data_IF_608775369797
#
_entry.id   IF_608775369797
#
_cell.length_a   1.000
_cell.length_b   1.000
_cell.length_c   1.000
_cell.angle_alpha   90.00
_cell.angle_beta   90.00
_cell.angle_gamma   90.00
#
_symmetry.space_group_name_H-M   'P 1'
#
loop_
_entity.id
_entity.type
_entity.pdbx_description
1 polymer ?
#
# COMPACT_ATOMS: atom_id res chain seq x y z
N UNK A 1 -0.72 3.48 -8.16
CA UNK A 1 -1.19 3.94 -6.65
C UNK A 1 -1.39 5.48 -7.69
N UNK A 2 -0.53 6.32 -8.09
CA UNK A 2 -0.42 7.97 -8.29
C UNK A 2 -1.79 8.54 -9.25
N UNK A 3 -2.30 7.56 -10.02
CA UNK A 3 -3.48 7.78 -10.34
C UNK A 3 -4.74 7.88 -9.53
N UNK A 4 -4.52 7.13 -8.50
CA UNK A 4 -5.60 7.28 -7.22
C UNK A 4 -5.54 8.28 -6.97
N UNK A 5 -3.77 8.91 -6.37
CA UNK A 5 -4.04 9.93 -5.69
C UNK A 5 -4.18 11.46 -6.03
N UNK A 6 -3.93 11.10 -7.41
CA UNK A 6 -4.32 12.43 -8.30
C UNK A 6 -5.91 12.85 -8.65
N UNK A 7 -6.50 11.51 -8.27
CA UNK A 7 -8.28 11.23 -8.52
C UNK A 7 -8.70 12.24 -6.64
N UNK A 8 -8.21 11.54 -6.07
CA UNK A 8 -8.12 12.18 -4.64
C UNK A 8 -7.98 13.34 -3.94
N UNK A 9 -6.74 13.66 -4.19
CA UNK A 9 -6.13 14.94 -3.92
C UNK A 9 -5.72 15.83 -4.77
N UNK A 10 -5.82 17.11 -4.38
CA UNK A 10 -5.30 18.28 -5.55
C UNK A 10 -4.15 18.83 -5.28
N UNK A 11 -2.98 19.19 -6.19
CA UNK A 11 -2.04 19.57 -5.87
C UNK A 11 -1.81 20.78 -4.83
N UNK A 12 -1.17 21.07 -4.03
CA UNK A 12 -0.85 21.63 -2.46
C UNK A 12 -1.55 21.11 -1.22
N UNK A 13 -2.39 19.71 -1.48
CA UNK A 13 -2.66 19.41 -0.24
C UNK A 13 -1.66 18.49 0.44
N UNK A 14 -1.64 18.87 1.93
CA UNK A 14 -0.69 17.70 2.66
C UNK A 14 -1.13 16.45 2.84
N UNK A 15 -0.18 15.17 2.33
CA UNK A 15 0.01 13.93 2.52
C UNK A 15 0.93 13.36 3.78
N UNK A 16 0.55 12.15 4.38
CA UNK A 16 1.60 11.74 4.45
C UNK A 16 1.22 10.24 4.35
N UNK A 17 2.96 9.68 3.95
CA UNK A 17 3.12 8.59 3.67
C UNK A 17 3.12 7.63 4.57
N UNK A 18 3.11 6.41 4.76
CA UNK A 18 3.00 5.41 5.48
C UNK A 18 3.71 4.26 5.22
N UNK A 19 5.06 4.21 5.23
CA UNK A 19 5.79 3.30 5.06
C UNK A 19 6.46 3.67 3.94
N UNK A 20 7.13 5.11 3.47
CA UNK A 20 7.52 5.29 2.32
C UNK A 20 9.21 4.54 1.74
N UNK A 21 9.19 3.87 2.34
CA UNK A 21 10.65 3.13 1.78
C UNK A 21 11.70 3.90 0.82
N UNK A 22 11.83 3.67 -0.07
CA UNK A 22 13.30 5.25 -0.57
C UNK A 22 12.78 6.32 -1.07
N UNK A 23 11.37 6.38 -1.02
CA UNK A 23 10.69 7.61 -1.60
C UNK A 23 10.17 8.05 -2.55
N UNK A 24 9.70 6.78 -3.56
CA UNK A 24 9.92 6.77 -4.76
C UNK A 24 8.36 7.64 -5.01
N UNK A 25 7.38 7.04 -4.33
CA UNK A 25 5.91 8.00 -4.13
C UNK A 25 6.17 9.18 -3.90
N UNK A 26 6.32 9.97 -2.77
CA UNK A 26 6.77 10.69 -1.84
C UNK A 26 7.52 11.84 -2.77
N UNK A 27 8.37 11.27 -3.27
CA UNK A 27 9.23 12.46 -4.02
C UNK A 27 8.27 12.79 -5.45
N UNK A 28 7.46 11.87 -5.92
CA UNK A 28 6.46 11.64 -7.19
C UNK A 28 5.92 12.83 -7.27
N UNK A 29 4.81 12.54 -5.98
CA UNK A 29 3.63 13.44 -5.77
C UNK A 29 4.70 15.01 -5.19
N UNK A 30 5.69 14.92 -4.41
CA UNK A 30 6.18 16.69 -4.55
C UNK A 30 6.50 17.64 -5.81
N UNK A 31 6.73 16.76 -6.48
CA UNK A 31 7.25 16.75 -8.19
C UNK A 31 5.85 17.51 -8.74
N UNK A 32 4.67 17.22 -8.24
CA UNK A 32 3.35 16.89 -8.34
C UNK A 32 2.87 18.60 -7.90
N UNK A 33 3.52 19.49 -7.07
CA UNK A 33 2.88 19.73 -5.85
C UNK A 33 2.06 19.57 -5.09
N UNK A 34 2.10 18.17 -4.73
CA UNK A 34 1.54 18.15 -2.97
C UNK A 34 2.35 17.79 -1.97
N UNK A 35 2.45 18.38 -0.57
CA UNK A 35 3.64 18.33 0.34
C UNK A 35 3.01 17.20 1.23
N UNK A 36 4.52 16.17 1.26
CA UNK A 36 4.21 14.84 1.82
C UNK A 36 5.06 14.93 2.92
N UNK A 37 4.38 14.34 3.71
CA UNK A 37 5.27 13.67 4.77
C UNK A 37 5.26 12.36 4.81
N UNK A 38 6.77 12.07 4.65
CA UNK A 38 7.37 10.85 4.43
C UNK A 38 7.29 10.10 5.51
N UNK A 39 6.58 8.53 5.97
CA UNK A 39 7.42 7.89 7.09
C UNK A 39 7.69 6.58 7.22
N UNK A 40 8.82 6.22 7.74
CA UNK A 40 8.90 4.72 7.57
C UNK A 40 10.17 4.32 9.34
N UNK A 41 9.97 3.40 9.26
CA UNK A 41 10.33 2.55 10.70
C UNK A 41 11.88 2.46 10.25
N UNK A 42 12.24 2.41 9.10
CA UNK A 42 13.96 1.95 9.07
C UNK A 42 14.91 3.37 8.52
N UNK A 43 15.07 3.40 9.42
CA UNK A 43 15.88 5.29 9.23
C UNK A 43 16.95 4.94 7.60
N UNK A 44 17.57 3.78 7.71
CA UNK A 44 17.92 4.14 6.31
C UNK A 44 16.77 3.99 5.04
N UNK A 45 15.36 4.10 5.16
CA UNK A 45 14.69 4.31 4.27
C UNK A 45 14.39 5.56 4.01
N UNK A 46 14.37 6.55 5.81
CA UNK A 46 14.03 8.03 5.96
C UNK A 46 15.52 8.65 5.31
N UNK A 47 16.76 8.46 5.66
CA UNK A 47 17.62 8.96 4.93
C UNK A 47 17.72 8.76 3.46
N UNK A 48 17.52 7.97 2.51
CA UNK A 48 17.16 7.23 0.93
C UNK A 48 16.15 8.47 0.40
N UNK A 49 14.90 8.52 1.27
CA UNK A 49 13.86 9.46 0.95
C UNK A 49 14.32 11.09 0.83
N UNK A 50 15.16 11.13 1.94
CA UNK A 50 15.66 13.07 1.92
C UNK A 50 16.97 12.93 0.61
N UNK A 51 17.81 11.83 0.24
CA UNK A 51 18.61 11.84 -0.50
C UNK A 51 18.18 12.02 -1.99
N UNK A 52 16.73 11.01 -2.16
CA UNK A 52 15.86 11.32 -3.62
C UNK A 52 15.34 12.86 -3.63
N UNK A 53 14.91 13.19 -2.50
CA UNK A 53 14.24 14.41 -2.52
C UNK A 53 14.73 15.55 -2.61
N UNK A 54 16.49 15.36 -2.19
CA UNK A 54 17.24 16.49 -2.69
C UNK A 54 17.75 16.56 -4.29
N UNK A 55 17.81 15.13 -4.43
CA UNK A 55 18.28 15.08 -5.84
C UNK A 55 17.41 15.44 -7.00
N UNK A 56 16.30 15.48 -6.27
CA UNK A 56 15.22 15.65 -7.10
C UNK A 56 14.90 17.60 -7.51
N UNK A 57 15.25 18.38 -6.01
CA UNK A 57 15.05 19.85 -5.51
C UNK A 57 13.68 19.95 -4.81
N UNK A 58 13.25 18.49 -4.25
CA UNK A 58 11.78 19.12 -3.59
C UNK A 58 11.58 19.04 -2.02
N UNK A 59 12.71 19.28 -1.62
CA UNK A 59 13.09 19.27 0.03
C UNK A 59 12.28 20.11 0.45
N UNK A 60 11.61 21.34 -0.13
CA UNK A 60 11.01 21.80 0.92
C UNK A 60 9.33 21.43 0.56
N UNK A 61 8.95 20.59 0.44
CA UNK A 61 7.60 19.64 0.00
C UNK A 61 7.65 18.40 0.58
N UNK A 62 9.15 17.54 0.74
CA UNK A 62 9.32 16.45 1.45
C UNK A 62 9.85 16.63 2.70
N UNK A 63 8.84 16.30 3.34
CA UNK A 63 9.56 15.98 5.11
C UNK A 63 9.68 14.23 5.36
N UNK A 64 10.84 13.85 5.56
CA UNK A 64 11.20 12.72 6.06
C UNK A 64 11.30 12.26 7.24
N UNK A 65 10.43 10.94 7.93
CA UNK A 65 10.95 10.86 9.26
C UNK A 65 11.05 9.60 10.01
N UNK A 66 11.78 9.21 10.91
CA UNK A 66 11.69 8.01 11.28
C UNK A 66 10.97 7.75 12.06
N UNK A 67 9.34 7.67 11.70
CA UNK A 67 8.26 6.73 12.33
C UNK A 67 7.63 6.05 11.87
N UNK A 68 7.25 4.79 12.45
CA UNK A 68 6.53 3.96 11.69
C UNK A 68 5.54 3.73 11.81
N UNK A 69 4.57 3.45 11.28
CA UNK A 69 3.33 3.28 10.83
C UNK A 69 2.53 3.11 12.65
N UNK A 70 3.26 2.57 13.14
CA UNK A 70 2.86 1.74 14.66
C UNK A 70 3.25 3.33 15.64
N UNK A 71 3.62 3.82 15.24
CA UNK A 71 4.09 4.65 16.10
C UNK A 71 3.60 6.26 15.60
N UNK A 72 3.03 6.20 14.91
CA UNK A 72 2.01 7.90 14.45
C UNK A 72 1.47 8.81 15.76
N UNK A 73 0.94 8.17 16.98
CA UNK A 73 1.21 8.76 18.10
C UNK A 73 2.26 9.91 18.30
N UNK A 74 3.66 9.49 17.90
CA UNK A 74 4.80 10.64 17.86
C UNK A 74 4.92 12.03 17.01
N UNK A 75 3.57 11.86 16.50
CA UNK A 75 3.06 13.24 15.08
C UNK A 75 2.49 13.90 16.18
N UNK A 76 2.63 14.83 16.17
CA UNK A 76 1.85 16.30 16.96
C UNK A 76 0.84 17.00 15.80
N UNK A 77 0.85 16.01 14.75
CA UNK A 77 0.31 16.73 13.24
C UNK A 77 -1.83 16.62 13.59
N UNK A 78 -2.18 16.84 14.42
CA UNK A 78 -3.44 16.83 14.43
C UNK A 78 -4.60 17.36 13.55
N UNK A 79 -5.06 16.63 13.04
CA UNK A 79 -5.85 17.51 11.57
C UNK A 79 -5.07 18.04 10.69
N UNK A 80 -4.09 17.64 10.40
CA UNK A 80 -3.36 18.79 9.53
C UNK A 80 -3.11 18.16 7.98
N UNK A 81 -3.56 16.78 7.95
CA UNK A 81 -3.19 16.00 6.59
C UNK A 81 -4.85 16.00 5.86
N UNK A 82 -4.88 16.20 4.74
CA UNK A 82 -5.92 15.91 3.79
C UNK A 82 -5.81 14.55 3.28
N UNK A 83 -4.85 13.65 3.37
CA UNK A 83 -5.28 12.44 3.30
C UNK A 83 -3.65 11.80 3.81
N UNK A 84 -4.08 10.44 3.69
CA UNK A 84 -2.95 9.60 3.81
C UNK A 84 -2.82 8.34 2.82
N UNK A 85 -1.79 7.77 2.56
CA UNK A 85 -1.83 6.51 1.78
C UNK A 85 -0.16 5.87 2.18
N UNK A 86 -0.94 4.34 1.54
CA UNK A 86 0.86 3.61 1.84
C UNK A 86 0.67 2.51 0.92
N UNK A 87 1.68 2.22 0.00
CA UNK A 87 1.83 1.61 -1.13
C UNK A 87 2.49 0.24 -1.06
N UNK A 88 2.40 -0.59 -1.65
CA UNK A 88 2.88 -1.65 -1.66
C UNK A 88 3.12 -2.52 -0.39
N UNK A 89 2.45 -2.48 0.50
CA UNK A 89 2.29 -3.33 1.90
C UNK A 89 2.93 -3.25 2.87
N UNK A 90 3.35 -1.54 3.52
CA UNK A 90 3.89 -1.57 4.67
C UNK A 90 2.72 -2.19 6.23
N UNK A 91 1.45 -1.88 5.74
CA UNK A 91 0.36 -1.70 6.87
C UNK A 91 0.28 -3.64 7.00
N UNK A 92 0.76 -4.34 6.20
CA UNK A 92 1.08 -5.82 6.24
C UNK A 92 1.91 -6.05 7.45
N UNK A 93 2.95 -5.08 7.60
CA UNK A 93 4.09 -5.61 8.91
C UNK A 93 3.52 -4.53 10.06
N UNK A 94 2.85 -4.05 9.87
CA UNK A 94 2.69 -3.53 11.41
C UNK A 94 2.07 -4.46 12.57
N UNK A 95 2.37 -4.20 13.87
CA UNK A 95 1.67 -5.08 14.86
C UNK A 95 0.63 -5.10 15.25
N UNK A 96 -0.34 -3.76 15.21
CA UNK A 96 -1.36 -3.82 15.47
C UNK A 96 -2.23 -2.80 14.28
N UNK A 97 -3.37 -3.10 13.73
CA UNK A 97 -3.53 -1.83 12.87
C UNK A 97 -4.26 -0.93 13.37
N UNK A 98 -5.37 -1.54 14.49
CA UNK A 98 -6.05 -0.79 14.88
C UNK A 98 -5.81 0.78 15.21
N UNK A 99 -4.70 0.77 16.43
CA UNK A 99 -3.64 1.89 16.58
C UNK A 99 -3.20 2.51 15.27
N UNK A 100 -2.99 1.90 14.07
CA UNK A 100 -2.97 3.09 12.55
C UNK A 100 -4.66 3.66 12.30
N UNK A 101 -5.38 2.77 12.57
CA UNK A 101 -6.57 3.46 11.66
C UNK A 101 -6.93 4.48 12.72
N UNK A 102 -6.94 4.49 14.14
CA UNK A 102 -6.98 5.32 15.09
C UNK A 102 -6.28 7.24 15.14
N UNK A 103 -4.94 6.38 14.68
CA UNK A 103 -3.64 7.53 14.97
C UNK A 103 -4.14 8.41 13.18
N UNK A 104 -4.66 7.51 12.43
CA UNK A 104 -5.05 8.18 10.94
C UNK A 104 -6.32 9.08 11.12
N UNK A 105 -7.08 8.70 12.06
CA UNK A 105 -8.16 9.51 12.25
C UNK A 105 -8.14 10.69 13.02
N UNK A 106 -6.82 10.28 14.13
CA UNK A 106 -6.44 11.29 14.13
C UNK A 106 -5.66 12.76 14.10
N UNK A 107 -4.75 12.52 12.91
CA UNK A 107 -4.21 13.41 11.96
C UNK A 107 -4.69 13.97 10.48
N UNK A 108 -5.90 12.84 10.32
CA UNK A 108 -6.73 13.23 9.52
C UNK A 108 -7.95 14.60 9.07
N UNK A 109 -7.55 15.63 8.42
CA UNK A 109 -8.81 16.72 8.59
C UNK A 109 -10.23 16.40 8.51
N UNK A 110 -11.25 16.33 9.00
CA UNK A 110 -12.50 16.04 8.93
C UNK A 110 -12.79 15.51 7.16
N UNK A 111 -13.62 14.84 6.82
CA UNK A 111 -13.46 14.33 5.58
C UNK A 111 -12.53 14.17 4.62
N UNK A 112 -11.08 13.75 5.17
CA UNK A 112 -9.66 13.56 4.92
C UNK A 112 -9.78 12.16 4.03
N UNK A 113 -8.80 11.61 3.37
CA UNK A 113 -8.75 10.10 2.37
C UNK A 113 -7.98 9.54 3.11
N UNK A 114 -8.31 8.12 2.84
CA UNK A 114 -6.65 7.04 2.59
C UNK A 114 -7.19 6.35 1.41
N UNK A 115 -6.10 6.19 1.24
CA UNK A 115 -5.84 5.62 -0.12
C UNK A 115 -4.65 4.26 0.17
N UNK A 116 -5.13 2.93 0.51
CA UNK A 116 -3.63 1.96 0.61
C UNK A 116 -4.01 1.01 -0.36
N UNK A 117 -2.58 0.53 -0.69
CA UNK A 117 -3.04 -1.03 -1.47
C UNK A 117 -2.23 -1.62 -0.42
N UNK A 118 -2.54 -3.03 -0.38
CA UNK A 118 -2.71 -4.14 0.71
C UNK A 118 -2.05 -5.25 0.55
N UNK A 119 -1.02 -6.16 0.96
CA UNK A 119 -0.86 -7.36 0.50
C UNK A 119 -2.20 -8.50 0.46
N UNK A 120 -2.88 -9.12 -0.59
CA UNK A 120 -4.22 -9.85 -0.13
C UNK A 120 -3.88 -11.11 0.17
N UNK A 121 -4.54 -11.94 1.06
CA UNK A 121 -4.83 -13.06 1.15
C UNK A 121 -4.79 -14.24 0.31
N UNK A 122 -5.62 -13.73 -0.97
CA UNK A 122 -5.53 -14.62 -2.36
C UNK A 122 -4.94 -14.14 -3.55
N UNK A 123 -3.91 -15.35 -3.35
CA UNK A 123 -3.45 -14.56 -5.02
C UNK A 123 -3.32 -15.92 -5.56
N UNK A 124 -4.65 -16.11 -7.07
CA UNK A 124 -4.29 -17.24 -7.74
C UNK A 124 -3.06 -17.45 -8.48
N UNK A 125 -1.96 -16.33 -8.84
CA UNK A 125 -0.78 -16.50 -9.45
C UNK A 125 0.20 -17.17 -8.28
N UNK A 126 0.49 -16.33 -7.52
CA UNK A 126 1.29 -17.01 -6.63
C UNK A 126 0.90 -18.38 -6.10
N UNK A 127 -0.17 -18.71 -5.93
CA UNK A 127 -0.95 -20.06 -5.44
C UNK A 127 -0.34 -21.10 -6.70
N UNK A 128 -0.74 -20.91 -7.81
CA UNK A 128 -0.30 -21.70 -8.81
C UNK A 128 1.39 -21.97 -9.28
N UNK A 129 1.68 -20.78 -8.78
CA UNK A 129 3.58 -20.93 -9.02
C UNK A 129 3.87 -21.88 -8.13
N UNK A 130 3.27 -22.01 -7.10
CA UNK A 130 4.59 -22.43 -5.95
C UNK A 130 3.30 -24.10 -5.84
N UNK A 131 2.36 -24.56 -6.80
CA UNK A 131 2.14 -25.74 -6.65
C UNK A 131 2.27 -26.44 -8.12
N UNK A 132 2.77 -25.74 -8.99
CA UNK A 132 3.78 -25.95 -9.96
C UNK A 132 5.20 -26.39 -9.53
N UNK A 133 6.15 -26.09 -8.68
CA UNK A 133 7.17 -25.75 -8.38
C UNK A 133 7.41 -27.12 -7.05
N UNK A 134 6.04 -28.08 -6.42
CA UNK A 134 5.33 -28.52 -5.74
C UNK A 134 6.22 -28.33 -4.26
N UNK A 135 5.76 -26.62 -3.58
CA UNK A 135 5.98 -25.56 -2.41
C UNK A 135 4.89 -25.73 -2.36
N UNK A 136 4.05 -26.48 -1.61
CA UNK A 136 2.52 -26.89 -0.82
C UNK A 136 2.74 -25.98 0.23
N UNK A 137 3.49 -25.88 0.68
CA UNK A 137 3.63 -24.96 2.12
C UNK A 137 3.88 -23.46 1.63
N UNK A 138 4.70 -23.15 0.78
CA UNK A 138 4.39 -21.58 0.27
C UNK A 138 3.36 -21.08 -0.34
N UNK A 139 2.67 -22.70 -1.45
CA UNK A 139 1.11 -21.91 -1.85
C UNK A 139 0.25 -21.41 -1.01
N UNK A 140 0.65 -21.87 0.32
CA UNK A 140 -0.84 -22.33 1.51
C UNK A 140 -0.23 -20.26 2.24
N UNK A 141 0.71 -20.07 2.11
CA UNK A 141 1.10 -19.27 3.22
C UNK A 141 0.60 -18.19 4.11
N UNK A 142 -0.13 -17.74 2.56
CA UNK A 142 -1.24 -16.16 2.58
C UNK A 142 -2.90 -16.77 3.42
N UNK A 143 -2.84 -17.82 3.38
CA UNK A 143 -4.03 -18.08 3.88
C UNK A 143 -4.13 -18.27 5.49
N UNK A 144 -2.59 -18.39 5.94
CA UNK A 144 -2.53 -17.92 7.63
C UNK A 144 -3.39 -17.00 8.16
N UNK A 145 -3.92 -17.15 9.52
CA UNK A 145 -4.80 -15.77 9.84
C UNK A 145 -4.20 -14.98 10.92
N UNK A 146 -2.84 -15.38 11.23
CA UNK A 146 -1.58 -15.21 12.30
C UNK A 146 -0.36 -14.53 11.31
N UNK A 147 0.67 -13.76 12.12
CA UNK A 147 2.08 -13.06 11.15
C UNK A 147 2.81 -14.19 10.91
N UNK A 148 3.23 -13.67 9.58
CA UNK A 148 3.93 -15.03 9.30
C UNK A 148 5.39 -14.36 9.26
N UNK A 149 6.73 -14.72 9.16
CA UNK A 149 8.10 -15.08 8.01
C UNK A 149 7.90 -14.56 6.84
N UNK A 150 8.59 -14.11 6.61
CA UNK A 150 8.72 -13.90 4.93
C UNK A 150 10.18 -13.49 4.42
N UNK A 151 10.61 -13.66 3.85
CA UNK A 151 12.31 -13.46 3.27
C UNK A 151 12.51 -12.70 2.32
N UNK A 152 12.73 -11.11 2.53
CA UNK A 152 12.96 -10.22 1.24
C UNK A 152 14.49 -10.00 1.73
N UNK A 153 15.01 -10.17 0.64
CA UNK A 153 16.74 -9.55 0.26
C UNK A 153 17.69 -9.63 1.81
N UNK A 154 17.47 -11.68 2.08
CA UNK A 154 18.38 -11.63 3.22
C UNK A 154 17.51 -11.13 4.80
N UNK A 155 16.60 -10.60 4.23
CA UNK A 155 15.88 -10.16 5.40
C UNK A 155 14.42 -10.74 6.46
N UNK A 156 14.22 -11.27 7.35
CA UNK A 156 12.68 -11.67 7.80
C UNK A 156 12.05 -10.66 7.91
N UNK A 157 10.84 -10.35 7.38
CA UNK A 157 9.96 -9.52 7.42
C UNK A 157 8.70 -10.39 8.18
N UNK A 158 8.01 -9.97 9.20
CA UNK A 158 6.84 -10.57 9.66
C UNK A 158 5.52 -10.04 8.99
N UNK A 159 4.95 -10.74 8.27
CA UNK A 159 3.71 -10.16 7.68
C UNK A 159 2.14 -10.72 7.72
N UNK A 160 1.23 -10.11 7.71
CA UNK A 160 -0.14 -10.41 7.92
C UNK A 160 -0.56 -9.80 6.84
N UNK A 161 -1.07 -11.25 5.89
CA UNK A 161 -2.44 -11.30 5.17
C UNK A 161 -3.61 -10.35 5.21
N UNK A 162 -4.03 -9.74 4.69
CA UNK A 162 -5.64 -9.70 5.03
C UNK A 162 -6.98 -9.90 3.70
N UNK A 163 -7.77 -10.49 4.33
CA UNK A 163 -9.14 -10.23 3.36
C UNK A 163 -9.63 -8.69 3.39
N UNK A 164 -10.16 -8.42 2.30
CA UNK A 164 -10.26 -7.05 2.52
C UNK A 164 -11.42 -6.60 3.06
N UNK A 165 -12.32 -7.24 3.17
CA UNK A 165 -13.37 -6.71 4.45
C UNK A 165 -13.02 -6.89 5.76
N UNK A 166 -11.85 -7.93 6.41
CA UNK A 166 -11.16 -7.84 7.60
C UNK A 166 -10.25 -6.67 8.17
N UNK A 167 -9.57 -6.02 6.36
CA UNK A 167 -8.72 -4.97 6.42
C UNK A 167 -9.70 -4.19 6.87
N UNK A 168 -10.79 -3.51 6.51
CA UNK A 168 -12.07 -2.68 6.52
C UNK A 168 -12.02 -2.27 7.97
N UNK A 169 -12.84 -3.51 7.81
CA UNK A 169 -13.51 -3.68 9.67
C UNK A 169 -12.80 -2.96 10.58
N UNK A 170 -11.18 -3.06 10.57
CA UNK A 170 -10.57 -2.20 11.49
C UNK A 170 -10.67 -0.34 11.34
N UNK A 171 -11.04 -0.43 10.17
CA UNK A 171 -10.83 1.05 10.13
C UNK A 171 -12.56 1.68 9.90
N UNK A 172 -13.76 0.71 9.77
CA UNK A 172 -14.64 1.17 9.83
C UNK A 172 -15.29 1.95 11.10
N UNK A 173 -14.91 2.21 12.16
CA UNK A 173 -15.41 3.19 13.35
C UNK A 173 -15.14 4.41 12.64
N UNK A 174 -14.19 4.59 12.03
CA UNK A 174 -13.21 6.22 11.99
C UNK A 174 -13.58 6.59 10.60
N UNK A 175 -13.81 5.24 9.59
CA UNK A 175 -13.97 6.04 8.31
C UNK A 175 -14.99 4.75 7.07
N UNK A 176 -15.68 5.63 6.40
CA UNK A 176 -16.79 4.73 5.32
C UNK A 176 -15.96 4.11 4.33
N UNK A 177 -15.59 3.14 3.59
CA UNK A 177 -15.76 2.56 2.51
C UNK A 177 -15.73 3.69 1.02
N UNK A 178 -15.35 3.76 0.44
CA UNK A 178 -15.04 4.70 -0.91
C UNK A 178 -15.29 3.98 -1.93
N UNK A 179 -13.97 3.33 -2.17
CA UNK A 179 -13.75 2.60 -3.19
C UNK A 179 -12.90 1.18 -2.67
N UNK A 180 -13.10 -0.20 -3.65
CA UNK A 180 -12.82 -1.34 -3.58
C UNK A 180 -12.02 -1.82 -5.26
N UNK A 181 -10.70 -2.86 -4.92
CA UNK A 181 -10.34 -3.24 -5.84
C UNK A 181 -9.11 -3.91 -6.33
N UNK A 182 -9.25 -5.22 -6.34
CA UNK A 182 -8.19 -5.90 -6.91
C UNK A 182 -7.16 -5.38 -7.37
N UNK A 183 -5.82 -5.83 -7.74
CA UNK A 183 -4.61 -5.22 -8.01
C UNK A 183 -3.98 -6.78 -8.43
N UNK A 184 -3.26 -6.78 -9.62
CA UNK A 184 -2.52 -8.04 -10.41
C UNK A 184 -3.91 -9.56 -10.12
N UNK A 185 -5.01 -8.81 -10.59
CA UNK A 185 -5.97 -10.31 -10.54
C UNK A 185 -5.75 -11.25 -11.86
N UNK A 186 -5.77 -10.92 -13.03
CA UNK A 186 -5.65 -11.49 -13.89
C UNK A 186 -4.20 -11.39 -14.27
N UNK A 187 -3.72 -10.45 -14.30
CA UNK A 187 -2.10 -10.01 -14.95
C UNK A 187 -1.52 -10.60 -13.79
N UNK A 188 -0.30 -11.45 -14.07
CA UNK A 188 0.48 -11.75 -13.17
C UNK A 188 1.50 -10.43 -12.11
N UNK A 189 1.46 -11.06 -10.82
CA UNK A 189 2.28 -10.04 -10.32
C UNK A 189 3.94 -9.92 -11.11
N UNK A 190 4.42 -8.35 -10.47
CA UNK A 190 5.88 -7.96 -11.39
C UNK A 190 6.90 -9.15 -11.10
N UNK A 191 7.14 -9.93 -9.69
CA UNK A 191 7.87 -10.76 -9.02
C UNK A 191 7.63 -11.93 -10.21
N UNK A 192 6.57 -12.39 -10.66
CA UNK A 192 6.52 -13.39 -11.49
C UNK A 192 6.84 -13.07 -12.88
N UNK A 193 7.89 -12.71 -13.12
CA UNK A 193 7.98 -12.34 -14.31
C UNK A 193 8.55 -13.21 -16.22
N UNK A 194 8.44 -14.53 -15.43
CA UNK A 194 8.03 -15.28 -16.77
C UNK A 194 7.07 -15.14 -18.08
N UNK A 195 5.99 -14.96 -17.57
CA UNK A 195 4.42 -14.89 -18.35
C UNK A 195 4.68 -13.36 -18.97
N UNK A 196 5.07 -12.75 -18.44
CA UNK A 196 5.38 -11.30 -19.10
C UNK A 196 6.43 -11.40 -20.12
N UNK A 197 8.03 -11.89 -19.94
CA UNK A 197 8.74 -12.25 -20.64
C UNK A 197 8.61 -12.95 -22.15
N UNK A 198 7.15 -14.08 -21.10
CA UNK A 198 7.60 -15.48 -22.49
C UNK A 198 6.48 -14.88 -23.41
N UNK A 199 5.45 -14.26 -22.96
CA UNK A 199 4.21 -13.76 -23.51
C UNK A 199 4.20 -11.79 -23.40
N UNK A 200 4.59 -11.45 -24.12
CA UNK A 200 4.28 -9.99 -23.67
C UNK A 200 2.62 -9.34 -24.07
N UNK A 201 1.88 -9.72 -25.05
CA UNK A 201 0.59 -9.39 -25.56
C UNK A 201 -0.38 -10.17 -24.89
N UNK A 202 0.09 -11.58 -24.44
CA UNK A 202 -1.07 -12.12 -23.50
C UNK A 202 -0.86 -11.13 -22.29
N UNK A 203 0.09 -10.86 -21.84
CA UNK A 203 -0.04 -9.93 -20.11
C UNK A 203 -0.67 -8.51 -20.48
N UNK A 204 -0.21 -7.75 -21.78
CA UNK A 204 -0.96 -6.86 -22.19
C UNK A 204 -2.32 -7.11 -22.00
N UNK A 205 -2.97 -7.74 -22.44
CA UNK A 205 -4.09 -8.22 -22.40
C UNK A 205 -4.76 -8.13 -21.31
N UNK A 206 -4.27 -9.44 -20.46
CA UNK A 206 -4.65 -9.72 -18.96
C UNK A 206 -4.72 -8.22 -18.21
N UNK A 207 -3.47 -7.45 -18.56
CA UNK A 207 -3.36 -6.08 -17.36
C UNK A 207 -4.98 -5.20 -18.01
N UNK A 208 -4.90 -5.19 -19.39
CA UNK A 208 -6.30 -4.32 -20.08
C UNK A 208 -7.54 -5.28 -19.08
N UNK A 209 -7.48 -6.17 -18.75
CA UNK A 209 -8.58 -7.06 -18.46
C UNK A 209 -8.85 -6.64 -16.82
N UNK A 210 -7.86 -6.81 -16.30
CA UNK A 210 -7.66 -5.95 -14.52
C UNK A 210 -8.33 -4.73 -14.84
N UNK A 211 -8.06 -3.65 -16.00
CA UNK A 211 -8.48 -2.33 -15.81
C UNK A 211 -9.91 -2.27 -15.46
N UNK A 212 -10.58 -2.91 -16.32
CA UNK A 212 -12.25 -3.22 -16.46
C UNK A 212 -12.84 -3.88 -15.13
N UNK A 213 -12.27 -5.08 -14.98
CA UNK A 213 -13.18 -5.95 -14.31
C UNK A 213 -12.60 -6.45 -12.37
N UNK A 214 -11.17 -5.87 -11.71
CA UNK A 214 -10.76 -5.63 -11.21
C UNK A 214 -11.29 -5.33 -9.94
N UNK A 215 -12.53 -4.09 -9.72
CA UNK A 215 -13.40 -3.69 -9.26
C UNK A 215 -14.59 -4.50 -9.21
N UNK A 216 -14.90 -5.29 -9.76
CA UNK A 216 -16.44 -5.99 -9.75
C UNK A 216 -16.30 -6.91 -8.12
N UNK A 217 -17.79 -6.91 -7.67
CA UNK A 217 -17.47 -7.97 -6.29
C UNK A 217 -16.94 -9.06 -6.85
N UNK A 218 -16.87 -10.45 -6.80
CA UNK A 218 -16.73 -11.06 -6.75
C UNK A 218 -15.03 -11.27 -6.99
N UNK A 219 -14.42 -9.93 -7.98
CA UNK A 219 -13.28 -10.32 -8.86
C UNK A 219 -12.01 -9.37 -7.64
N UNK A 220 -12.88 -8.71 -6.80
CA UNK A 220 -11.94 -7.71 -6.21
C UNK A 220 -11.12 -7.64 -4.71
N UNK A 221 -11.46 -9.03 -4.78
CA UNK A 221 -10.96 -9.73 -3.17
C UNK A 221 -10.14 -10.84 -4.06
N UNK A 222 -9.54 -11.12 -4.79
CA UNK A 222 -8.53 -11.28 -5.22
C UNK A 222 -7.26 -10.90 -5.98
N UNK A 223 -6.18 -11.53 -5.79
CA UNK A 223 -5.31 -10.80 -6.59
C UNK A 223 -4.23 -10.43 -5.69
N UNK A 224 -2.70 -10.49 -6.20
CA UNK A 224 -1.74 -9.61 -5.42
C UNK A 224 -1.77 -9.05 -4.37
N UNK A 225 -2.74 -7.66 -4.64
CA UNK A 225 -2.75 -6.56 -3.69
C UNK A 225 -4.53 -6.74 -3.71
N UNK A 226 -5.07 -5.62 -3.01
CA UNK A 226 -6.17 -5.19 -3.17
C UNK A 226 -5.81 -3.19 -2.59
N UNK A 227 -6.31 -2.39 -3.21
CA UNK A 227 -6.10 -1.07 -3.43
C UNK A 227 -7.92 -0.59 -2.36
N UNK A 228 -7.80 -0.01 -1.32
CA UNK A 228 -8.85 0.61 -0.73
C UNK A 228 -8.89 1.92 -0.48
N UNK A 229 -10.04 2.71 -0.83
CA UNK A 229 -9.96 4.23 -0.39
C UNK A 229 -11.63 4.61 0.59
N UNK A 230 -10.99 4.87 1.40
CA UNK A 230 -11.57 5.12 2.69
C UNK A 230 -11.75 7.01 3.24
N UNK A 231 -12.98 7.12 3.38
CA UNK A 231 -13.42 8.89 4.01
C UNK A 231 -13.37 8.81 5.38
N UNK A 232 -12.80 9.56 5.91
CA UNK A 232 -12.96 10.18 7.57
C UNK A 232 -14.72 10.69 7.51
N UNK A 233 -15.14 9.97 8.26
CA UNK A 233 -17.02 10.28 9.12
C UNK A 233 -16.68 11.69 9.59
#
# INVERSE_FOLDING_TARGET
>A
MWRWLSRMFAPGERLIDLGCGTGLDAVHLAEMGYDVTATDWSPLMVQRTAERAAARQVTDRVRALNVGAHELHRLDDAGAFDGAYSNLGPLNCVPDLADVARECARLLKPGGVLVFTVIGRFCPWEIAHYVRQGRWARARVRFARNVVPVGMNNHTIWTRYYAPREFYAVFEPYFSLQHFRGICVFAPPPYLTGVRQKYPRLHAWLWGLDKVVAGWPFIRSTGDHFLVVMKKR
#
